data_IF_537199554988
#
_entry.id   IF_537199554988
#
_cell.length_a   1.000
_cell.length_b   1.000
_cell.length_c   1.000
_cell.angle_alpha   90.00
_cell.angle_beta   90.00
_cell.angle_gamma   90.00
#
_symmetry.space_group_name_H-M   'P 1'
#
loop_
_entity.id
_entity.type
_entity.pdbx_description
1 polymer ?
#
# COMPACT_ATOMS: atom_id res chain seq x y z
N UNK A 1 -9.56 8.51 15.26
CA UNK A 1 -8.58 8.18 14.20
C UNK A 1 -8.86 8.40 12.93
N UNK A 2 -8.53 9.07 11.82
CA UNK A 2 -8.78 8.79 10.20
C UNK A 2 -8.46 7.58 9.44
N UNK A 3 -8.87 7.03 9.55
CA UNK A 3 -8.90 5.43 8.26
C UNK A 3 -8.51 5.70 6.98
N UNK A 4 -7.44 5.11 6.41
CA UNK A 4 -7.32 5.20 5.16
C UNK A 4 -7.11 3.93 4.64
N UNK A 5 -7.23 3.53 3.33
CA UNK A 5 -7.34 2.68 2.25
C UNK A 5 -6.13 2.92 0.91
N UNK A 6 -5.19 1.88 0.90
CA UNK A 6 -4.14 1.92 -0.47
C UNK A 6 -5.07 1.53 -1.78
N UNK A 7 -5.31 1.68 -2.71
CA UNK A 7 -5.94 0.67 -3.82
C UNK A 7 -4.54 1.11 -4.68
N UNK A 8 -4.16 -0.36 -5.60
CA UNK A 8 -3.57 -0.47 -6.41
C UNK A 8 -4.23 -0.43 -8.19
N UNK A 9 -3.60 1.20 -8.77
CA UNK A 9 -4.59 1.11 -9.96
C UNK A 9 -3.63 0.96 -11.00
N UNK A 10 -2.19 0.56 -10.91
CA UNK A 10 -1.51 -0.17 -12.14
C UNK A 10 -0.05 -0.67 -11.75
N UNK A 11 0.17 -1.33 -12.72
CA UNK A 11 1.45 -1.77 -12.27
C UNK A 11 1.95 -1.30 -13.78
N UNK A 12 3.32 -0.75 -13.57
CA UNK A 12 3.99 -0.73 -14.94
C UNK A 12 4.69 -2.19 -15.35
N UNK A 13 5.40 -2.10 -16.54
CA UNK A 13 5.97 -3.40 -17.14
C UNK A 13 6.40 -4.04 -16.25
N UNK A 14 6.74 -4.61 -15.04
CA UNK A 14 6.94 -5.51 -14.06
C UNK A 14 6.35 -6.63 -14.34
N UNK A 15 6.77 -7.60 -14.19
CA UNK A 15 6.27 -9.08 -14.64
C UNK A 15 5.19 -8.99 -13.62
N UNK A 16 3.87 -10.00 -13.83
CA UNK A 16 3.31 -10.47 -12.60
C UNK A 16 3.80 -10.81 -11.43
N UNK A 17 4.61 -11.86 -11.75
CA UNK A 17 4.92 -12.63 -10.75
C UNK A 17 6.30 -11.92 -9.48
N UNK A 18 7.08 -10.42 -10.05
CA UNK A 18 7.89 -9.42 -9.45
C UNK A 18 6.70 -9.16 -8.87
N UNK A 19 5.64 -8.18 -9.11
CA UNK A 19 4.90 -7.47 -8.57
C UNK A 19 3.95 -8.41 -7.56
N UNK A 20 3.74 -9.87 -7.78
CA UNK A 20 3.09 -10.32 -6.44
C UNK A 20 4.28 -10.61 -5.37
N UNK A 21 5.21 -10.62 -5.43
CA UNK A 21 6.67 -10.96 -4.35
C UNK A 21 6.89 -9.38 -3.51
N UNK A 22 6.65 -8.71 -4.55
CA UNK A 22 6.75 -7.14 -3.65
C UNK A 22 5.74 -7.24 -3.28
N UNK A 23 4.22 -7.49 -3.63
CA UNK A 23 3.41 -7.01 -2.73
C UNK A 23 3.20 -7.72 -1.33
N UNK A 24 3.90 -9.32 -1.72
CA UNK A 24 3.69 -10.26 -0.79
C UNK A 24 5.22 -9.65 0.28
N UNK A 25 5.84 -9.02 0.10
CA UNK A 25 6.87 -8.32 1.31
C UNK A 25 6.53 -7.41 1.52
N UNK A 26 5.74 -6.72 1.31
CA UNK A 26 5.28 -5.37 1.77
C UNK A 26 4.30 -5.32 2.52
N UNK A 27 3.07 -6.23 2.37
CA UNK A 27 1.75 -6.71 3.28
C UNK A 27 2.08 -7.56 3.69
N UNK A 28 2.40 -8.95 3.84
CA UNK A 28 2.80 -10.05 4.34
C UNK A 28 1.92 -11.05 3.59
N UNK A 29 0.47 -10.24 2.86
CA UNK A 29 -0.50 -11.79 2.28
C UNK A 29 0.72 -12.62 2.12
N UNK A 30 -0.71 -13.88 1.53
CA UNK A 30 0.01 -14.91 1.07
C UNK A 30 0.21 -14.45 -0.99
N UNK A 31 0.73 -15.25 -1.31
CA UNK A 31 0.94 -15.32 -2.12
C UNK A 31 0.14 -15.51 -3.62
N UNK A 32 -1.31 -16.23 -3.16
CA UNK A 32 -2.61 -16.01 -4.07
C UNK A 32 -3.50 -14.58 -3.88
N UNK A 33 -3.57 -14.16 -2.82
CA UNK A 33 -3.67 -13.04 -2.46
C UNK A 33 -3.16 -12.10 -3.16
N UNK A 34 -1.72 -12.48 -3.44
CA UNK A 34 -0.95 -11.19 -3.95
C UNK A 34 -1.14 -11.03 -5.10
N UNK A 35 -0.92 -12.22 -6.03
CA UNK A 35 -1.16 -12.54 -7.20
C UNK A 35 -2.27 -12.31 -7.63
N UNK A 36 -3.64 -12.14 -7.07
CA UNK A 36 -4.92 -11.56 -7.22
C UNK A 36 -5.15 -10.20 -7.39
N UNK A 37 -4.63 -9.94 -6.61
CA UNK A 37 -4.88 -8.12 -6.35
C UNK A 37 -3.79 -7.76 -7.53
N UNK A 38 -2.84 -8.68 -7.79
CA UNK A 38 -1.88 -7.69 -9.44
C UNK A 38 -2.19 -8.25 -10.43
N UNK A 39 -3.24 -8.76 -10.48
CA UNK A 39 -3.94 -9.37 -11.50
C UNK A 39 -5.16 -8.72 -12.28
N UNK A 40 -5.57 -8.51 -11.01
CA UNK A 40 -7.24 -7.39 -10.86
C UNK A 40 -7.30 -6.44 -10.88
N UNK A 41 -6.65 -5.33 -11.11
CA UNK A 41 -6.55 -3.67 -11.07
C UNK A 41 -8.27 -3.22 -11.64
N UNK A 42 -8.61 -2.33 -10.88
CA UNK A 42 -7.99 -1.54 -9.83
C UNK A 42 -8.46 -2.66 -8.64
N UNK A 43 -7.15 -2.73 -7.51
CA UNK A 43 -7.68 -3.20 -5.89
C UNK A 43 -7.19 -2.67 -4.59
N UNK A 44 -8.10 -3.04 -3.73
CA UNK A 44 -7.75 -2.98 -2.66
C UNK A 44 -6.75 -3.53 -2.02
N UNK A 45 -5.66 -2.96 -1.47
CA UNK A 45 -4.47 -3.60 -0.94
C UNK A 45 -4.86 -3.63 0.48
N UNK A 46 -4.91 -3.13 0.71
CA UNK A 46 -5.41 -2.43 2.53
C UNK A 46 -6.08 -1.43 2.74
N UNK A 47 -6.57 -1.80 4.20
CA UNK A 47 -7.94 -0.95 4.65
C UNK A 47 -7.83 -0.55 5.84
N UNK A 48 -8.18 0.47 6.66
CA UNK A 48 -8.05 0.94 8.10
C UNK A 48 -6.59 1.60 8.82
N UNK A 49 -5.76 1.62 7.78
CA UNK A 49 -4.26 2.21 8.08
C UNK A 49 -4.30 3.61 8.45
N UNK A 50 -3.39 3.56 9.79
CA UNK A 50 -3.46 5.26 9.79
C UNK A 50 -2.61 5.81 8.69
N UNK A 51 -2.45 7.80 8.94
CA UNK A 51 -2.16 8.09 7.82
C UNK A 51 -0.91 7.62 7.29
N UNK A 52 -0.02 7.48 8.34
CA UNK A 52 1.50 7.26 8.06
C UNK A 52 2.16 5.51 7.33
N UNK A 53 0.79 4.73 7.82
CA UNK A 53 0.78 3.58 7.26
C UNK A 53 0.58 3.22 5.66
N UNK A 54 -0.51 4.28 5.48
CA UNK A 54 -1.14 4.22 3.92
C UNK A 54 -0.09 4.51 3.38
N UNK A 55 0.74 6.06 3.83
CA UNK A 55 1.80 6.94 3.05
C UNK A 55 2.76 5.96 2.49
N UNK A 56 3.45 5.26 3.42
CA UNK A 56 4.76 3.99 3.59
C UNK A 56 4.52 3.32 2.25
N UNK A 57 3.22 2.41 2.92
CA UNK A 57 3.28 1.22 1.41
C UNK A 57 2.20 1.75 0.36
N UNK A 58 1.80 3.17 -0.08
CA UNK A 58 1.72 3.96 -1.74
C UNK A 58 2.97 3.77 -1.56
N UNK A 59 4.04 4.69 -1.11
CA UNK A 59 5.49 5.05 -1.45
C UNK A 59 6.14 3.52 -2.11
N UNK A 60 6.30 2.28 -1.56
CA UNK A 60 7.36 1.08 -1.34
C UNK A 60 6.30 0.36 -2.62
N UNK A 61 5.08 0.48 -2.88
CA UNK A 61 4.36 0.22 -4.03
C UNK A 61 5.45 1.31 -5.24
N UNK A 62 4.85 2.11 -5.46
CA UNK A 62 5.24 2.94 -6.74
C UNK A 62 7.22 2.93 -6.64
N UNK A 63 7.90 2.76 -5.66
CA UNK A 63 9.70 2.21 -6.03
C UNK A 63 9.11 0.82 -6.51
N UNK A 64 8.29 -0.18 -6.58
CA UNK A 64 8.53 -1.63 -7.45
C UNK A 64 7.63 -1.46 -8.22
N UNK A 65 6.92 -0.04 -8.72
CA UNK A 65 6.74 0.29 -10.23
C UNK A 65 5.50 -0.21 -10.22
N UNK A 66 4.58 0.06 -9.07
CA UNK A 66 2.90 -0.21 -8.73
C UNK A 66 2.61 1.05 -8.36
N UNK A 67 1.46 1.26 -9.62
CA UNK A 67 0.89 3.06 -9.10
C UNK A 67 -0.18 2.40 -8.21
N UNK A 68 -0.17 3.09 -6.77
CA UNK A 68 -1.34 2.99 -5.62
C UNK A 68 -1.98 4.80 -5.40
N UNK A 69 -3.24 4.75 -4.99
CA UNK A 69 -3.80 5.64 -4.77
C UNK A 69 -4.40 5.49 -3.69
N UNK A 70 -3.98 6.91 -2.79
CA UNK A 70 -4.71 6.65 -1.39
C UNK A 70 -5.78 7.41 -1.12
N UNK A 71 -6.78 6.59 -0.55
CA UNK A 71 -8.23 7.40 0.11
C UNK A 71 -8.26 7.33 1.36
N UNK A 72 -9.36 7.91 2.30
CA UNK A 72 -9.33 8.54 3.66
C UNK A 72 -10.59 7.92 3.38
N UNK A 73 -11.53 8.23 4.61
CA UNK A 73 -12.74 7.18 5.01
C UNK A 73 -14.02 8.28 4.19
N UNK A 74 -14.13 8.97 3.74
CA UNK A 74 -14.69 9.43 3.08
C UNK A 74 -14.76 9.48 1.74
N UNK A 75 -14.29 8.91 0.92
CA UNK A 75 -13.29 8.42 -0.38
C UNK A 75 -12.67 9.45 -1.15
N UNK A 76 -11.79 10.42 -0.10
CA UNK A 76 -11.43 11.53 -0.41
C UNK A 76 -9.89 11.19 -1.25
N UNK A 77 -9.31 11.28 -2.15
CA UNK A 77 -7.78 11.02 -2.49
C UNK A 77 -7.84 11.78 -1.76
N UNK A 78 -6.44 11.37 -0.83
CA UNK A 78 -5.29 11.89 0.21
C UNK A 78 -4.78 13.37 -0.41
N UNK A 79 -4.92 13.76 -0.65
CA UNK A 79 -4.18 14.79 -1.79
C UNK A 79 -3.15 15.40 -1.63
N UNK A 80 -2.25 15.47 -2.24
CA UNK A 80 -1.13 16.42 -2.52
C UNK A 80 0.40 16.04 -1.03
N UNK A 81 0.35 15.16 -0.82
CA UNK A 81 1.40 15.00 0.62
C UNK A 81 2.42 15.63 0.09
N UNK A 82 2.28 16.63 0.43
CA UNK A 82 3.85 17.33 0.45
C UNK A 82 5.08 16.54 0.92
N UNK A 83 6.27 17.07 -0.01
CA UNK A 83 7.67 16.28 0.71
C UNK A 83 8.10 16.34 1.94
N UNK A 84 7.65 17.72 2.37
CA UNK A 84 8.10 18.09 3.48
C UNK A 84 7.73 16.97 4.91
N UNK A 85 6.46 16.76 5.37
CA UNK A 85 5.39 15.51 6.07
C UNK A 85 6.63 14.38 5.61
N UNK A 86 7.43 14.01 4.54
CA UNK A 86 7.69 12.59 4.44
C UNK A 86 9.17 12.35 5.29
N UNK A 87 9.86 13.53 5.16
CA UNK A 87 11.23 13.50 5.74
C UNK A 87 11.42 13.37 7.50
N UNK A 88 10.21 14.38 7.68
CA UNK A 88 10.29 14.19 9.09
C UNK A 88 9.82 12.75 9.63
N UNK A 89 9.10 12.29 8.74
CA UNK A 89 8.78 10.45 9.12
C UNK A 89 9.67 9.66 8.47
N UNK A 90 10.48 9.91 7.52
CA UNK A 90 11.95 8.86 7.04
C UNK A 90 12.75 9.22 8.42
N UNK A 91 13.16 10.21 9.12
CA UNK A 91 14.34 10.13 10.19
C UNK A 91 14.41 9.36 11.03
N UNK A 92 12.73 9.01 11.19
CA UNK A 92 12.12 8.46 12.81
C UNK A 92 12.17 6.52 12.12
N UNK A 93 11.40 6.71 10.83
CA UNK A 93 10.82 5.75 10.67
C UNK A 93 12.04 4.41 9.88
N UNK A 94 13.56 4.88 9.19
CA UNK A 94 14.42 3.87 8.59
C UNK A 94 14.90 2.96 9.92
N UNK A 95 14.52 2.93 11.28
CA UNK A 95 15.23 2.39 12.05
C UNK A 95 13.47 1.27 12.30
N UNK A 96 12.66 1.08 11.53
CA UNK A 96 11.94 0.19 12.04
C UNK A 96 10.45 0.08 10.88
N UNK A 97 11.15 0.34 9.90
CA UNK A 97 9.98 -0.13 8.59
C UNK A 97 9.59 -1.13 8.50
N UNK A 98 10.41 -2.74 9.14
CA UNK A 98 9.40 -4.17 9.37
C UNK A 98 8.57 -4.07 10.52
N UNK A 99 8.47 -3.08 11.36
CA UNK A 99 7.71 -2.99 12.37
C UNK A 99 6.38 -2.47 12.47
N UNK A 100 6.49 -1.18 11.19
CA UNK A 100 5.25 -0.42 10.84
C UNK A 100 4.19 -1.45 9.95
N UNK A 101 4.69 -1.87 9.20
CA UNK A 101 4.56 -2.98 8.42
C UNK A 101 3.47 -4.17 8.72
N UNK A 102 4.30 -5.01 9.51
CA UNK A 102 4.38 -6.06 10.96
C UNK A 102 2.81 -5.78 10.95
N UNK A 103 2.25 -4.90 11.34
CA UNK A 103 0.59 -4.43 11.60
C UNK A 103 -0.67 -4.38 11.16
N UNK A 104 0.11 -4.61 9.43
CA UNK A 104 -0.89 -4.13 9.01
C UNK A 104 -1.78 -5.60 8.39
N UNK A 105 -3.05 -5.68 8.84
CA UNK A 105 -3.67 -6.67 8.81
C UNK A 105 -4.58 -6.37 7.69
N UNK A 106 -4.67 -7.42 6.49
CA UNK A 106 -5.60 -7.28 5.39
C UNK A 106 -7.16 -7.89 5.45
N UNK A 107 -7.83 -7.11 5.34
CA UNK A 107 -9.16 -7.65 5.28
C UNK A 107 -9.22 -7.80 3.79
N UNK A 108 -9.14 -9.19 3.41
CA UNK A 108 -9.21 -9.24 2.36
C UNK A 108 -11.05 -9.88 2.29
N UNK A 109 -11.51 -8.35 1.57
CA UNK A 109 -13.13 -9.01 0.83
C UNK A 109 -13.22 -9.12 -0.55
N UNK A 110 -13.64 -10.60 0.08
CA UNK A 110 -14.43 -10.88 -1.49
C UNK A 110 -15.30 -9.85 -2.26
N UNK A 111 -15.04 -9.47 -3.36
CA UNK A 111 -16.49 -8.49 -4.05
C UNK A 111 -16.58 -9.49 -5.11
N UNK A 112 -18.01 -10.30 -4.83
CA UNK A 112 -18.51 -10.88 -5.89
C UNK A 112 -19.09 -10.35 -7.23
#
# INVERSE_FOLDING_TARGET
MAKYRVILTKRECCSLTIAAESLLALTGCSREEAENIVRFLPACICEDLGAVQARYLARALNECGMISEVYDSHDHPAETWTHETVFALEGRLLKNVRSILAGIHLSAHPSI
#
